data_IF_290605827820
#
_entry.id   IF_290605827820
#
_cell.length_a   1.000
_cell.length_b   1.000
_cell.length_c   1.000
_cell.angle_alpha   90.00
_cell.angle_beta   90.00
_cell.angle_gamma   90.00
#
_symmetry.space_group_name_H-M   'P 1'
#
loop_
_entity.id
_entity.type
_entity.pdbx_description
1 polymer ?
#
# COMPACT_ATOMS: atom_id res chain seq x y z
N UNK A 1 -5.04 7.25 -4.31
CA UNK A 1 -5.12 8.44 -3.32
C UNK A 1 -2.82 7.89 -3.06
N UNK A 2 -2.31 9.03 -2.78
CA UNK A 2 -0.62 8.90 -2.59
C UNK A 2 -0.87 8.01 -1.42
N UNK A 3 0.13 7.66 -0.63
CA UNK A 3 0.81 6.51 0.10
C UNK A 3 0.72 7.54 1.33
N UNK A 4 0.12 7.55 2.77
CA UNK A 4 0.57 8.36 4.12
C UNK A 4 2.07 7.83 4.52
N UNK A 5 1.86 8.73 5.69
CA UNK A 5 3.28 8.25 6.39
C UNK A 5 3.52 6.82 7.34
N UNK A 6 2.41 6.48 7.70
CA UNK A 6 1.64 5.18 8.08
C UNK A 6 1.71 4.00 6.90
N UNK A 7 1.46 4.42 6.21
CA UNK A 7 1.00 3.26 4.74
C UNK A 7 2.27 2.98 4.44
N UNK A 8 3.68 4.26 4.13
CA UNK A 8 5.07 3.71 4.02
C UNK A 8 5.40 2.76 5.36
N UNK A 9 5.71 3.51 6.07
CA UNK A 9 5.95 2.79 7.09
C UNK A 9 5.59 0.94 7.26
N UNK A 10 4.61 0.57 7.51
CA UNK A 10 3.73 -0.11 7.14
C UNK A 10 4.34 -1.33 6.09
N UNK A 11 4.55 -0.72 5.09
CA UNK A 11 5.31 -1.23 3.77
C UNK A 11 6.57 -2.05 3.86
N UNK A 12 7.38 -0.90 4.71
CA UNK A 12 8.48 -1.82 5.05
C UNK A 12 8.62 -2.78 5.61
N UNK A 13 7.90 -2.26 6.94
CA UNK A 13 8.23 -3.47 7.97
C UNK A 13 7.41 -4.59 8.05
N UNK A 14 6.36 -4.82 7.33
CA UNK A 14 5.13 -5.74 7.31
C UNK A 14 5.71 -7.05 6.36
N UNK A 15 6.48 -6.99 5.88
CA UNK A 15 7.44 -8.15 5.16
C UNK A 15 8.34 -8.85 5.89
N UNK A 16 8.87 -7.84 6.70
CA UNK A 16 10.08 -8.63 8.04
C UNK A 16 9.27 -9.42 8.86
N UNK A 17 8.30 -8.56 9.11
CA UNK A 17 7.15 -9.20 10.37
C UNK A 17 6.38 -10.83 9.76
N UNK A 18 6.17 -10.68 8.01
CA UNK A 18 5.56 -12.06 8.10
C UNK A 18 6.56 -13.12 7.50
N UNK A 19 7.92 -12.66 7.12
CA UNK A 19 8.66 -13.75 7.45
C UNK A 19 9.30 -14.33 8.10
N UNK A 20 9.38 -13.92 9.52
CA UNK A 20 9.65 -13.93 10.82
C UNK A 20 8.58 -14.64 11.72
N UNK A 21 7.54 -14.28 10.74
CA UNK A 21 6.02 -15.50 11.62
C UNK A 21 5.15 -15.36 10.42
N UNK A 22 5.26 -16.75 9.44
CA UNK A 22 4.96 -17.02 8.53
C UNK A 22 3.31 -17.01 8.55
N UNK A 23 2.91 -17.77 9.99
CA UNK A 23 1.32 -17.92 10.61
C UNK A 23 0.74 -16.45 10.36
N UNK A 24 1.09 -15.25 10.40
CA UNK A 24 0.62 -14.35 11.34
C UNK A 24 -0.35 -13.60 10.33
N UNK A 25 -1.46 -13.80 10.58
CA UNK A 25 -2.53 -13.08 10.14
C UNK A 25 -2.50 -11.32 9.64
N UNK A 26 -3.10 -10.82 8.61
CA UNK A 26 -2.51 -9.93 8.18
C UNK A 26 -3.45 -8.60 9.36
N UNK A 27 -4.24 -8.82 9.99
CA UNK A 27 -5.21 -8.19 11.05
C UNK A 27 -4.07 -8.04 12.11
N UNK A 28 -3.14 -9.02 12.83
CA UNK A 28 -2.42 -9.01 13.74
C UNK A 28 -1.23 -8.20 13.22
N UNK A 29 -0.84 -8.40 12.30
CA UNK A 29 0.71 -7.31 11.92
C UNK A 29 -0.29 -6.03 11.69
N UNK A 30 -1.51 -5.15 11.30
CA UNK A 30 -1.39 -4.15 11.59
C UNK A 30 -1.92 -3.86 12.85
N UNK A 31 -2.26 -4.53 13.92
CA UNK A 31 -1.89 -4.06 15.15
C UNK A 31 -1.08 -3.96 16.18
N UNK A 32 -0.33 -5.08 15.53
CA UNK A 32 1.61 -4.65 15.80
C UNK A 32 1.85 -3.60 15.43
N UNK A 33 2.02 -3.43 13.71
CA UNK A 33 2.93 -1.96 14.04
C UNK A 33 2.28 -0.78 13.69
N UNK A 34 0.74 -0.90 14.04
CA UNK A 34 0.15 0.06 14.33
C UNK A 34 0.24 0.88 15.93
N UNK A 35 0.97 -0.43 16.83
CA UNK A 35 1.30 0.15 17.97
C UNK A 35 2.85 0.51 18.39
N UNK A 36 3.42 -0.68 17.44
CA UNK A 36 4.81 0.35 16.76
C UNK A 36 5.33 1.49 16.32
N UNK A 37 4.36 2.04 15.19
CA UNK A 37 4.10 3.03 14.72
C UNK A 37 3.95 4.49 16.10
N UNK A 38 2.84 3.91 17.08
CA UNK A 38 2.73 5.15 17.96
C UNK A 38 3.82 5.27 19.07
N UNK A 39 4.33 3.95 19.33
CA UNK A 39 5.32 4.36 20.52
C UNK A 39 6.98 4.57 19.35
N UNK A 40 7.04 4.73 18.03
CA UNK A 40 7.66 5.06 17.37
C UNK A 40 8.66 6.88 17.50
N UNK A 41 10.09 6.67 17.54
CA UNK A 41 10.52 8.12 17.38
C UNK A 41 10.11 8.93 16.54
N UNK A 42 10.64 10.24 17.19
CA UNK A 42 9.49 12.14 16.50
C UNK A 42 10.24 11.96 15.10
N UNK A 43 11.96 11.54 15.18
CA UNK A 43 12.12 11.80 13.96
C UNK A 43 12.11 10.92 13.11
N UNK A 44 11.87 9.34 13.11
CA UNK A 44 11.44 8.35 12.47
C UNK A 44 10.19 8.90 11.93
N UNK A 45 9.40 9.50 12.41
CA UNK A 45 7.94 9.66 12.16
C UNK A 45 7.71 11.47 11.24
N UNK A 46 8.75 11.77 11.57
CA UNK A 46 9.23 13.03 10.84
C UNK A 46 9.84 12.71 9.11
N UNK A 47 10.56 11.83 9.27
CA UNK A 47 10.63 11.04 7.76
C UNK A 47 10.03 10.41 7.16
N UNK A 48 8.95 9.45 8.14
CA UNK A 48 8.42 9.28 6.70
C UNK A 48 6.94 10.39 6.52
N UNK A 49 6.83 11.21 7.36
CA UNK A 49 6.02 12.18 7.26
C UNK A 49 6.69 13.17 5.56
N UNK A 50 7.41 13.60 5.57
CA UNK A 50 8.23 13.72 4.77
C UNK A 50 8.59 13.48 2.99
N UNK A 51 8.30 11.55 3.40
CA UNK A 51 8.63 10.63 1.92
C UNK A 51 6.85 10.88 1.76
N UNK A 52 5.93 10.89 2.81
CA UNK A 52 4.77 11.45 1.97
C UNK A 52 4.28 12.03 1.71
N UNK A 53 4.72 13.19 2.19
CA UNK A 53 4.71 14.84 1.35
C UNK A 53 4.70 14.86 0.22
N UNK A 54 6.40 13.74 0.19
CA UNK A 54 7.31 13.97 -1.24
C UNK A 54 5.99 12.97 -2.44
N UNK A 55 5.58 11.90 -2.26
CA UNK A 55 4.91 11.13 -2.71
C UNK A 55 3.75 11.64 -3.08
N UNK A 56 2.75 12.54 -2.01
CA UNK A 56 1.54 13.31 -2.68
C UNK A 56 1.97 14.18 -3.25
N UNK A 57 2.97 15.37 -3.38
CA UNK A 57 3.11 16.30 -4.51
C UNK A 57 3.76 15.86 -5.78
N UNK A 58 4.37 14.34 -5.98
CA UNK A 58 4.57 13.78 -7.10
C UNK A 58 3.43 13.28 -7.60
N UNK A 59 2.29 12.54 -6.84
CA UNK A 59 0.92 12.12 -7.21
C UNK A 59 0.58 13.55 -7.91
N UNK A 60 0.01 14.48 -7.09
CA UNK A 60 -0.53 16.16 -7.81
C UNK A 60 0.15 16.45 -9.11
N UNK A 61 1.42 16.39 -9.18
CA UNK A 61 2.29 16.63 -10.67
C UNK A 61 1.64 15.75 -11.83
N UNK A 62 1.16 14.45 -11.23
CA UNK A 62 1.41 12.97 -11.71
C UNK A 62 -0.45 13.14 -12.89
N UNK A 63 -0.91 13.69 -11.43
CA UNK A 63 -2.45 13.24 -11.99
C UNK A 63 -3.08 14.86 -11.86
N UNK A 64 -2.58 15.94 -11.72
CA UNK A 64 -3.52 17.15 -11.72
C UNK A 64 -4.81 17.13 -11.70
N UNK A 65 -5.86 15.96 -12.23
CA UNK A 65 -7.40 16.16 -12.17
C UNK A 65 -7.84 15.13 -11.45
N UNK A 66 -6.62 14.53 -10.66
CA UNK A 66 -7.01 13.42 -9.65
C UNK A 66 -8.21 13.98 -8.63
N UNK A 67 -9.07 13.43 -8.13
CA UNK A 67 -10.01 13.60 -7.05
C UNK A 67 -10.37 11.97 -6.72
N UNK A 68 -10.27 12.43 -5.15
CA UNK A 68 -10.99 11.18 -4.46
C UNK A 68 -12.23 10.65 -4.36
N UNK A 69 -12.79 9.83 -4.90
CA UNK A 69 -14.14 9.35 -4.88
C UNK A 69 -14.49 8.13 -4.37
N UNK A 70 -14.48 8.35 -2.90
CA UNK A 70 -15.38 6.93 -1.92
C UNK A 70 -16.24 6.47 -2.31
N UNK A 71 -15.85 5.04 -2.76
CA UNK A 71 -17.59 4.67 -3.21
C UNK A 71 -18.50 4.21 -1.81
N UNK A 72 -19.67 4.58 -1.96
CA UNK A 72 -21.09 4.49 -0.72
C UNK A 72 -20.91 2.84 -0.33
N UNK A 73 -21.22 2.95 1.00
CA UNK A 73 -21.31 1.42 1.35
C UNK A 73 -22.10 0.51 0.94
N UNK A 74 -23.94 1.12 0.23
CA UNK A 74 -24.73 0.39 -0.79
C UNK A 74 -23.62 0.01 -1.61
N UNK A 75 -23.02 0.44 -2.61
CA UNK A 75 -21.98 0.36 -3.65
C UNK A 75 -20.93 -1.10 -3.73
N UNK A 76 -20.81 -1.11 -1.90
CA UNK A 76 -19.31 -2.03 -1.98
C UNK A 76 -20.63 -3.48 -2.01
N UNK A 77 -20.19 -3.96 -3.16
CA UNK A 77 -20.31 -5.67 -3.02
C UNK A 77 -19.33 -6.32 -2.41
N UNK A 78 -19.98 -7.02 -1.47
CA UNK A 78 -19.32 -7.51 -0.59
C UNK A 78 -18.61 -8.66 -1.49
N UNK A 79 -17.28 -8.70 -1.41
CA UNK A 79 -16.72 -10.03 -2.09
C UNK A 79 -16.84 -11.37 -1.59
N UNK A 80 -18.32 -11.95 -1.56
CA UNK A 80 -18.02 -13.39 -1.46
C UNK A 80 -16.89 -13.68 -2.10
N UNK A 81 -15.91 -14.45 -1.03
CA UNK A 81 -15.23 -15.06 -1.24
C UNK A 81 -15.13 -16.31 -1.95
N UNK A 82 -15.83 -16.77 -3.04
CA UNK A 82 -16.34 -17.69 -4.16
C UNK A 82 -14.77 -18.08 -4.87
N UNK A 83 -14.15 -18.91 -4.61
CA UNK A 83 -12.78 -18.97 -5.73
C UNK A 83 -13.16 -19.32 -6.77
N UNK A 84 -12.25 -18.66 -7.62
CA UNK A 84 -12.82 -18.42 -8.85
C UNK A 84 -10.88 -18.57 -9.38
N UNK A 85 -10.72 -19.61 -9.57
CA UNK A 85 -8.89 -20.15 -10.22
C UNK A 85 -9.49 -19.45 -11.58
N UNK A 86 -8.61 -18.51 -11.83
CA UNK A 86 -8.46 -17.88 -13.33
C UNK A 86 -6.54 -18.21 -13.22
N UNK A 87 -6.00 -19.22 -13.43
CA UNK A 87 -4.96 -19.26 -14.76
C UNK A 87 -4.09 -18.34 -14.88
N UNK A 88 -2.72 -17.88 -14.66
CA UNK A 88 -2.04 -17.48 -15.59
C UNK A 88 -2.01 -17.05 -16.63
N UNK A 89 -1.43 -15.63 -16.85
CA UNK A 89 -0.95 -14.87 -17.45
C UNK A 89 0.63 -13.91 -17.07
N UNK A 90 1.54 -15.20 -18.18
CA UNK A 90 2.38 -15.33 -18.07
C UNK A 90 3.33 -13.49 -18.90
N UNK A 91 4.00 -12.93 -18.65
CA UNK A 91 4.98 -11.87 -19.21
C UNK A 91 5.33 -12.41 -20.63
N UNK A 92 5.61 -11.69 -21.15
CA UNK A 92 6.06 -11.72 -22.58
C UNK A 92 5.93 -10.09 -23.17
N UNK A 93 7.71 -9.87 -22.61
CA UNK A 93 8.33 -8.38 -23.21
C UNK A 93 8.80 -8.67 -24.54
N UNK A 94 8.51 -7.65 -25.03
CA UNK A 94 9.04 -7.36 -26.44
C UNK A 94 9.22 -5.88 -26.61
N UNK A 95 10.65 -5.46 -27.22
CA UNK A 95 11.24 -4.76 -26.78
C UNK A 95 11.39 -3.90 -28.50
N UNK A 96 11.27 -2.40 -28.38
CA UNK A 96 11.65 -1.66 -29.63
C UNK A 96 11.92 -2.23 -31.02
N UNK A 97 11.69 -1.26 -31.91
CA UNK A 97 12.48 -0.92 -32.66
C UNK A 97 11.99 0.31 -33.40
N UNK A 98 13.04 1.41 -33.65
CA UNK A 98 13.42 2.62 -34.25
C UNK A 98 13.40 2.45 -35.95
N UNK A 99 12.91 3.15 -36.61
CA UNK A 99 14.10 3.73 -37.93
C UNK A 99 13.31 4.73 -38.23
#
# INVERSE_FOLDING_TARGET
RPPNAYILYRKERHHSIKAQRPDITNNEISQVLGRLWNSETREVRALYKQMADQKKAEHHRQYPDYQYRPRRPSERRRRNNASSDSRTATTTVTQQVSA
#
